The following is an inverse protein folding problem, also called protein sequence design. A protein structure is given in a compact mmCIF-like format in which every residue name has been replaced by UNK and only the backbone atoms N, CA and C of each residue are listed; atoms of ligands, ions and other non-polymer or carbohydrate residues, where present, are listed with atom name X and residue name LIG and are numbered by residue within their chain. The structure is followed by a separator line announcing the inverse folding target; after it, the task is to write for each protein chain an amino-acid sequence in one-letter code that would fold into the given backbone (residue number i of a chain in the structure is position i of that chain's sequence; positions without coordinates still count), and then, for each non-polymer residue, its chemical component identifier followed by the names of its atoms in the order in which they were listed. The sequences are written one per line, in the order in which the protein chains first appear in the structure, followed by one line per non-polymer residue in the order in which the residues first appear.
data_IF_447373378713
#
_entry.id   IF_447373378713
#
_cell.length_a   1.000
_cell.length_b   1.000
_cell.length_c   1.000
_cell.angle_alpha   90.00
_cell.angle_beta   90.00
_cell.angle_gamma   90.00
#
_symmetry.space_group_name_H-M   'P 1'
#
loop_
_entity.id
_entity.type
_entity.pdbx_description
1 polymer ?
#
# COMPACT_ATOMS: atom_id res chain seq x y z
N UNK A 1 -20.95 33.17 9.92
CA UNK A 1 -19.87 32.12 8.76
C UNK A 1 -19.04 34.03 8.31
N UNK A 2 -17.73 34.01 8.13
CA UNK A 2 -17.39 32.73 7.50
C UNK A 2 -16.78 31.49 8.15
N UNK A 3 -17.11 30.67 8.29
CA UNK A 3 -16.98 29.42 7.31
C UNK A 3 -15.45 29.20 6.69
N UNK A 4 -14.90 29.09 7.75
CA UNK A 4 -13.68 28.23 7.65
C UNK A 4 -13.61 26.83 6.92
N UNK A 5 -13.08 26.44 6.05
CA UNK A 5 -13.53 24.78 5.39
C UNK A 5 -12.65 24.18 6.51
N UNK A 6 -13.31 23.87 7.34
CA UNK A 6 -12.46 22.65 8.23
C UNK A 6 -12.34 21.48 7.11
N UNK A 7 -11.35 21.24 6.83
CA UNK A 7 -10.48 20.47 6.55
C UNK A 7 -10.09 19.41 7.86
N UNK A 8 -11.34 18.26 8.36
CA UNK A 8 -11.03 17.74 8.84
C UNK A 8 -9.91 16.49 8.62
N UNK A 9 -9.00 16.96 9.25
CA UNK A 9 -8.15 15.71 9.18
C UNK A 9 -7.82 14.66 10.38
N UNK A 10 -8.73 13.92 10.21
CA UNK A 10 -8.85 12.94 11.80
C UNK A 10 -8.44 11.76 11.29
N UNK A 11 -6.79 11.97 11.31
CA UNK A 11 -6.20 10.33 10.53
C UNK A 11 -4.55 10.71 9.89
N UNK A 12 -4.59 11.71 10.97
CA UNK A 12 -2.99 12.22 10.56
C UNK A 12 -1.72 11.76 11.08
N UNK A 13 -1.54 10.41 11.28
CA UNK A 13 -0.05 10.26 11.45
C UNK A 13 -0.34 8.60 11.30
N UNK A 14 -1.66 8.05 11.33
CA UNK A 14 -1.57 6.48 10.99
C UNK A 14 -1.71 5.87 9.55
N UNK A 15 -1.80 7.00 8.55
CA UNK A 15 -1.93 6.67 7.17
C UNK A 15 -0.63 6.48 6.45
N UNK A 16 0.16 7.22 6.59
CA UNK A 16 1.42 6.98 6.34
C UNK A 16 2.47 6.32 6.96
N UNK A 17 2.20 6.17 7.88
CA UNK A 17 2.90 4.84 8.94
C UNK A 17 2.24 3.61 8.37
N UNK A 18 0.94 3.11 8.08
CA UNK A 18 0.49 2.33 7.37
C UNK A 18 0.75 1.94 5.70
N UNK A 19 0.85 2.48 5.41
CA UNK A 19 1.52 2.83 3.81
C UNK A 19 2.88 2.31 3.60
N UNK A 20 3.95 3.03 4.88
CA UNK A 20 5.75 2.59 4.61
C UNK A 20 5.70 0.99 5.20
N UNK A 21 4.62 0.83 6.07
CA UNK A 21 4.73 -0.78 6.24
C UNK A 21 4.19 -1.76 5.33
N UNK A 22 2.89 -1.40 4.70
CA UNK A 22 2.98 -1.78 3.48
C UNK A 22 3.89 -1.81 2.41
N UNK A 23 4.56 -1.01 2.02
CA UNK A 23 5.87 -1.17 0.92
C UNK A 23 6.64 -2.08 1.51
N UNK A 24 7.05 -1.90 2.82
CA UNK A 24 8.34 -2.56 3.61
C UNK A 24 7.81 -4.30 3.01
N UNK A 25 6.56 -4.05 3.64
CA UNK A 25 5.79 -5.64 4.17
C UNK A 25 6.31 -6.25 2.35
N UNK A 26 5.69 -5.62 1.54
CA UNK A 26 5.51 -6.16 -0.15
C UNK A 26 7.25 -6.02 -0.45
N UNK A 27 7.76 -5.57 -0.05
CA UNK A 27 9.46 -5.24 -0.17
C UNK A 27 10.09 -6.61 0.30
N UNK A 28 9.36 -7.18 1.25
CA UNK A 28 10.73 -8.31 1.49
C UNK A 28 10.45 -9.69 0.87
N UNK A 29 9.53 -9.63 0.56
CA UNK A 29 9.34 -10.92 -0.12
C UNK A 29 8.06 -10.40 -1.71
N UNK A 30 8.17 -10.88 -2.37
CA UNK A 30 6.96 -10.99 -3.73
C UNK A 30 5.86 -11.72 -3.30
N UNK A 31 4.55 -11.35 -3.18
CA UNK A 31 3.37 -11.86 -2.54
C UNK A 31 2.65 -11.99 -3.70
N UNK A 32 1.35 -12.93 -3.66
CA UNK A 32 0.38 -12.57 -4.26
C UNK A 32 -0.76 -11.49 -3.96
N UNK A 33 -1.43 -11.18 -4.87
CA UNK A 33 -2.47 -10.63 -4.34
C UNK A 33 -3.57 -11.16 -3.44
N UNK A 34 -3.79 -12.66 -3.44
CA UNK A 34 -4.57 -12.86 -2.12
C UNK A 34 -4.42 -13.10 -0.97
N UNK A 35 -2.67 -13.29 -0.47
CA UNK A 35 -1.87 -13.52 0.16
C UNK A 35 -2.22 -11.38 0.91
N UNK A 36 -1.62 -10.81 0.18
CA UNK A 36 -2.07 -9.28 0.65
C UNK A 36 -3.38 -9.15 0.78
N UNK A 37 -4.32 -9.54 0.01
CA UNK A 37 -5.58 -9.18 0.41
C UNK A 37 -6.08 -9.80 1.73
N UNK A 38 -5.76 -10.70 2.15
CA UNK A 38 -5.63 -11.63 3.15
C UNK A 38 -5.10 -10.72 4.58
N UNK A 39 -3.50 -10.43 4.17
CA UNK A 39 -3.14 -9.67 5.65
C UNK A 39 -3.57 -8.72 5.58
N UNK A 40 -4.38 -7.54 4.53
CA UNK A 40 -4.40 -5.99 4.61
C UNK A 40 -6.22 -5.75 5.03
N UNK A 41 -7.20 -7.02 4.30
CA UNK A 41 -8.58 -6.81 3.82
C UNK A 41 -9.13 -6.47 5.51
N UNK A 42 -8.65 -7.22 6.54
CA UNK A 42 -9.94 -7.34 7.95
C UNK A 42 -9.37 -5.93 8.92
N UNK A 43 -8.54 -5.57 8.77
CA UNK A 43 -8.04 -4.44 9.65
C UNK A 43 -9.13 -2.91 9.01
N UNK A 44 -9.46 -2.24 9.10
CA UNK A 44 -10.21 -1.07 8.77
C UNK A 44 -9.22 -0.18 8.77
N UNK A 45 -8.10 0.02 9.31
CA UNK A 45 -7.14 1.31 8.67
C UNK A 45 -5.47 1.12 8.12
N UNK A 46 -5.69 -0.50 7.35
CA UNK A 46 -5.08 -0.53 6.64
C UNK A 46 -5.34 -0.88 5.08
N UNK A 47 -6.13 -1.59 5.13
CA UNK A 47 -7.45 -1.54 3.74
C UNK A 47 -6.93 0.04 2.67
N UNK A 48 -6.67 1.23 3.22
CA UNK A 48 -6.49 2.37 2.98
C UNK A 48 -5.64 2.35 2.58
N UNK A 49 -4.23 1.97 3.59
CA UNK A 49 -2.91 1.99 2.61
C UNK A 49 -2.40 1.53 1.67
N UNK A 50 -3.35 -0.02 1.23
CA UNK A 50 -3.65 -0.88 0.01
C UNK A 50 -4.06 0.46 -1.19
N UNK A 51 -5.02 0.56 -0.76
CA UNK A 51 -5.90 1.58 -2.00
C UNK A 51 -4.78 3.07 -1.97
N UNK A 52 -3.91 3.47 -1.28
CA UNK A 52 -3.20 4.63 -1.79
C UNK A 52 -2.33 4.23 -2.07
N UNK A 53 -1.34 3.03 -1.92
CA UNK A 53 -0.30 2.71 -2.52
C UNK A 53 -0.58 1.96 -4.50
N UNK A 54 -2.09 1.43 -4.47
CA UNK A 54 -2.53 1.57 -5.66
C UNK A 54 -2.75 2.65 -6.49
N UNK A 55 -3.87 3.46 -6.09
CA UNK A 55 -3.85 4.46 -6.42
C UNK A 55 -2.60 5.85 -6.92
N UNK A 56 -1.38 5.14 -5.65
CA UNK A 56 -0.20 6.14 -6.07
C UNK A 56 0.91 5.46 -6.89
N UNK A 57 0.37 4.45 -7.83
CA UNK A 57 1.22 4.23 -8.27
C UNK A 57 2.65 3.12 -7.63
N UNK A 58 2.28 3.19 -6.22
CA UNK A 58 3.50 2.72 -5.43
C UNK A 58 4.03 1.30 -5.38
N UNK A 59 2.81 0.26 -5.98
CA UNK A 59 2.75 -1.00 -6.29
C UNK A 59 2.17 -1.73 -7.36
N UNK A 60 2.23 -2.18 -8.02
CA UNK A 60 2.11 -2.84 -9.56
C UNK A 60 1.44 -4.69 -9.62
N UNK A 61 0.79 -4.85 -10.14
CA UNK A 61 0.54 -6.27 -10.22
C UNK A 61 0.85 -6.78 -11.90
N UNK A 62 2.18 -8.05 -11.37
CA UNK A 62 2.57 -8.99 -12.69
C UNK A 62 1.99 -10.34 -12.48
N UNK A 63 1.99 -10.96 -13.12
CA UNK A 63 1.79 -12.66 -13.51
C UNK A 63 2.90 -13.02 -13.92
N UNK A 64 3.93 -12.42 -14.27
CA UNK A 64 5.33 -13.11 -14.81
C UNK A 64 6.08 -13.62 -13.63
N UNK A 65 6.62 -13.52 -12.87
CA UNK A 65 6.99 -13.57 -11.35
C UNK A 65 6.23 -14.29 -10.33
N UNK A 66 5.16 -14.93 -10.97
CA UNK A 66 4.32 -15.10 -9.70
C UNK A 66 4.45 -17.02 -9.52
N UNK A 67 4.74 -17.08 -8.21
CA UNK A 67 4.89 -18.74 -7.79
C UNK A 67 3.82 -19.67 -7.98
N UNK A 68 2.70 -18.58 -8.20
CA UNK A 68 1.49 -19.66 -8.49
C UNK A 68 0.93 -19.70 -9.84
N UNK A 69 0.58 -20.40 -10.56
CA UNK A 69 0.06 -20.32 -11.58
C UNK A 69 -1.19 -19.54 -11.76
N UNK A 70 -1.29 -18.48 -12.21
CA UNK A 70 -2.35 -17.31 -12.47
C UNK A 70 -2.76 -16.38 -11.50
N UNK A 71 -2.37 -16.72 -10.59
CA UNK A 71 -1.76 -15.61 -9.71
C UNK A 71 -1.48 -14.12 -9.70
N UNK A 72 -1.84 -12.79 -9.81
CA UNK A 72 -0.75 -11.83 -10.21
C UNK A 72 0.08 -11.83 -8.63
N UNK A 73 0.98 -11.43 -8.48
CA UNK A 73 1.94 -11.29 -7.43
C UNK A 73 1.86 -9.24 -7.39
N UNK A 74 2.49 -8.61 -6.40
CA UNK A 74 2.09 -7.49 -5.51
C UNK A 74 3.74 -7.31 -5.76
N UNK A 75 4.56 -6.35 -6.67
CA UNK A 75 5.81 -5.71 -6.77
C UNK A 75 5.82 -4.27 -6.52
N UNK A 76 6.74 -4.03 -5.97
CA UNK A 76 6.90 -2.61 -5.90
C UNK A 76 7.19 -1.55 -6.87
N UNK A 77 6.76 -0.87 -7.81
CA UNK A 77 7.27 0.03 -8.66
C UNK A 77 8.40 0.79 -8.28
N UNK A 78 8.92 1.74 -8.84
CA UNK A 78 10.54 2.37 -8.90
C UNK A 78 10.19 3.69 -7.66
N UNK A 79 9.03 4.17 -7.88
CA UNK A 79 8.04 4.75 -7.25
C UNK A 79 7.78 4.58 -5.86
N UNK A 80 7.04 3.71 -5.69
CA UNK A 80 7.46 2.65 -4.57
C UNK A 80 8.59 2.91 -3.73
N UNK A 81 9.37 1.73 -4.23
CA UNK A 81 11.00 2.08 -3.95
C UNK A 81 11.43 3.58 -3.63
N UNK A 82 11.39 4.33 -3.99
CA UNK A 82 11.77 5.53 -3.95
C UNK A 82 11.26 6.30 -2.34
N UNK A 83 10.22 6.35 -2.50
CA UNK A 83 9.44 6.56 -1.18
C UNK A 83 9.77 5.29 -0.17
N UNK A 84 9.79 4.09 -0.27
CA UNK A 84 10.53 3.36 0.85
C UNK A 84 11.38 3.50 1.56
N UNK A 85 12.36 4.13 0.47
CA UNK A 85 14.12 4.84 0.92
C UNK A 85 13.77 5.91 1.38
N UNK A 86 13.07 6.95 1.34
CA UNK A 86 13.02 8.30 1.82
C UNK A 86 12.27 7.97 3.37
N UNK A 87 11.49 7.22 3.59
CA UNK A 87 10.98 6.40 5.07
C UNK A 87 11.55 5.74 5.99
N UNK A 88 12.96 5.17 5.77
CA UNK A 88 13.68 4.47 6.13
C UNK A 88 14.89 5.29 6.77
#
# INVERSE_FOLDING_TARGET
MPDIPTIELEAGASQRGNLVQLLLWVSARPRTYAETMEAWRTNCPRLSAWEDAAANGLIDMTHEESPVRGEAIVVLTAKGRALLASAA
#
